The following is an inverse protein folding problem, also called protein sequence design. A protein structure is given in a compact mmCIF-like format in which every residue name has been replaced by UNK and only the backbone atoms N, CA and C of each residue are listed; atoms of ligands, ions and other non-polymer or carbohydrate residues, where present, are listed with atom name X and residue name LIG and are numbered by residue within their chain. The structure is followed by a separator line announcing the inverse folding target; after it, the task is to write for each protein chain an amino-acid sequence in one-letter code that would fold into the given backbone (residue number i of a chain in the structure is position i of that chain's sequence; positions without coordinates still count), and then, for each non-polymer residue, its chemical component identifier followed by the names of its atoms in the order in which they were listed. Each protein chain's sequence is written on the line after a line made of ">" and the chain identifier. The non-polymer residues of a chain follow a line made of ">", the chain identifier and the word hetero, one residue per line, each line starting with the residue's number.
data_IF_514098593024
#
_entry.id   IF_514098593024
#
_cell.length_a   1.000
_cell.length_b   1.000
_cell.length_c   1.000
_cell.angle_alpha   90.00
_cell.angle_beta   90.00
_cell.angle_gamma   90.00
#
_symmetry.space_group_name_H-M   'P 1'
#
loop_
_entity.id
_entity.type
_entity.pdbx_description
1 polymer ?
#
# COMPACT_ATOMS: atom_id res chain seq x y z
N UNK A 1 -0.35 -1.19 -19.80
CA UNK A 1 0.14 0.24 -19.59
C UNK A 1 0.52 0.01 -18.08
N UNK A 2 1.65 -0.42 -17.51
CA UNK A 2 2.00 -0.85 -16.36
C UNK A 2 1.51 0.99 -15.17
N UNK A 3 1.08 0.28 -13.85
CA UNK A 3 1.20 1.44 -13.02
C UNK A 3 2.64 2.08 -12.97
N UNK A 4 3.14 3.00 -12.55
CA UNK A 4 4.26 3.42 -12.27
C UNK A 4 5.07 3.08 -11.00
N UNK A 5 3.61 2.65 -9.88
CA UNK A 5 3.88 2.02 -8.63
C UNK A 5 4.46 0.88 -8.81
N UNK A 6 3.74 -0.33 -9.53
CA UNK A 6 4.74 -1.73 -9.87
C UNK A 6 5.71 -1.55 -10.05
N UNK A 7 6.04 -0.77 -11.24
CA UNK A 7 7.26 -0.64 -11.87
C UNK A 7 8.33 -0.26 -10.66
N UNK A 8 8.07 0.80 -9.60
CA UNK A 8 8.99 1.47 -9.05
C UNK A 8 9.46 -0.02 -7.62
N UNK A 9 8.56 -0.62 -7.76
CA UNK A 9 8.46 -1.59 -6.23
C UNK A 9 9.19 -3.01 -7.18
N UNK A 10 9.64 -3.21 -8.77
CA UNK A 10 9.92 -4.25 -9.52
C UNK A 10 11.85 -3.64 -9.46
N UNK A 11 11.78 -2.23 -9.35
CA UNK A 11 13.14 -1.86 -10.04
C UNK A 11 14.05 -1.57 -8.28
N UNK A 12 13.29 -1.01 -7.97
CA UNK A 12 13.84 -0.29 -6.55
C UNK A 12 14.15 -1.26 -5.02
N UNK A 13 15.24 -1.16 -4.45
CA UNK A 13 15.70 -2.45 -3.70
C UNK A 13 14.77 -1.76 -2.38
N UNK A 14 14.36 -2.76 -1.12
CA UNK A 14 13.97 -2.84 -0.30
C UNK A 14 14.11 -1.51 0.78
N UNK A 15 15.69 -0.96 0.96
CA UNK A 15 15.87 0.06 1.72
C UNK A 15 15.78 1.50 0.44
N UNK A 16 15.36 1.84 -0.76
CA UNK A 16 14.83 2.85 -1.13
C UNK A 16 13.62 3.72 -0.43
N UNK A 17 13.61 4.95 -0.88
CA UNK A 17 12.59 5.89 -0.92
C UNK A 17 11.96 6.73 -1.54
N UNK A 18 10.75 6.75 -2.10
CA UNK A 18 10.22 7.39 -2.81
C UNK A 18 10.02 8.69 -2.63
N UNK A 19 10.49 10.45 -3.39
CA UNK A 19 9.73 10.86 -2.80
C UNK A 19 8.66 11.74 -3.99
N UNK A 20 7.33 11.49 -3.58
CA UNK A 20 6.65 12.55 -4.86
C UNK A 20 6.11 13.96 -4.42
N UNK A 21 6.52 15.26 -5.12
CA UNK A 21 5.67 15.65 -5.36
C UNK A 21 3.99 16.16 -5.84
N UNK A 22 3.03 16.91 -5.50
CA UNK A 22 1.53 16.75 -6.54
C UNK A 22 0.97 15.65 -6.65
N UNK A 23 1.78 14.84 -7.26
CA UNK A 23 0.79 13.31 -7.07
C UNK A 23 0.92 12.06 -6.54
N UNK A 24 0.58 11.95 -5.46
CA UNK A 24 0.30 10.83 -4.51
C UNK A 24 -0.02 9.70 -5.02
N UNK A 25 0.88 8.30 -4.64
CA UNK A 25 0.56 7.06 -5.63
C UNK A 25 -0.42 6.51 -4.32
N UNK A 26 -1.80 6.07 -4.85
CA UNK A 26 -3.30 5.92 -4.10
C UNK A 26 -3.14 4.32 -3.92
N UNK A 27 -2.23 4.23 -3.65
CA UNK A 27 -2.03 2.47 -3.12
C UNK A 27 -0.73 1.99 -2.13
N UNK A 28 -0.49 3.09 -2.32
CA UNK A 28 1.01 3.18 -0.99
C UNK A 28 0.87 4.39 -0.13
N UNK A 29 0.86 3.03 1.67
CA UNK A 29 1.27 4.39 2.13
C UNK A 29 2.22 5.47 2.64
N UNK A 30 2.15 6.73 2.56
CA UNK A 30 3.19 8.09 2.91
C UNK A 30 3.89 7.34 4.24
N UNK A 31 4.64 7.67 4.62
CA UNK A 31 5.84 7.46 5.55
C UNK A 31 5.44 9.10 6.45
N UNK A 32 6.09 10.21 5.55
CA UNK A 32 6.08 11.34 6.12
C UNK A 32 5.12 12.24 4.52
N UNK A 33 4.66 13.43 5.07
CA UNK A 33 3.90 14.41 4.26
C UNK A 33 4.23 15.59 4.25
N UNK A 34 4.78 16.42 3.61
CA UNK A 34 5.33 18.18 3.83
C UNK A 34 5.04 19.04 2.63
N UNK A 35 4.31 19.85 3.41
CA UNK A 35 3.90 20.83 2.42
C UNK A 35 1.61 21.05 2.68
N UNK A 36 1.37 22.06 1.76
CA UNK A 36 0.23 22.13 1.51
C UNK A 36 -0.08 22.49 0.68
N UNK A 37 -1.32 22.20 -0.12
CA UNK A 37 -2.02 22.70 -0.60
C UNK A 37 -1.23 21.71 -2.21
N UNK A 38 -0.97 22.62 -3.50
CA UNK A 38 -0.77 22.14 -4.64
C UNK A 38 0.66 21.11 -4.06
N UNK A 39 1.54 22.10 -3.19
CA UNK A 39 2.94 21.60 -3.01
C UNK A 39 3.19 20.93 -1.98
N UNK A 40 2.25 20.24 -1.91
CA UNK A 40 2.56 18.58 -0.87
C UNK A 40 3.40 17.88 -1.21
N UNK A 41 4.20 17.45 -0.92
CA UNK A 41 5.16 16.35 -1.15
C UNK A 41 4.50 14.91 -0.12
N UNK A 42 5.22 13.75 -0.76
CA UNK A 42 5.23 12.42 0.29
C UNK A 42 6.13 11.86 -0.30
N UNK A 43 6.56 11.09 1.24
CA UNK A 43 7.86 10.58 1.36
C UNK A 43 7.38 9.00 1.33
N UNK A 44 7.78 7.77 0.64
CA UNK A 44 7.19 6.01 1.18
C UNK A 44 8.25 6.01 0.92
N UNK A 45 8.36 5.13 1.89
CA UNK A 45 9.49 4.25 2.20
C UNK A 45 9.31 2.70 1.40
N UNK A 46 10.02 1.89 0.63
CA UNK A 46 9.71 0.98 -0.31
C UNK A 46 9.41 -0.32 0.59
N UNK A 47 10.13 -0.45 1.66
CA UNK A 47 9.94 -1.70 2.66
C UNK A 47 8.81 -1.62 3.47
N UNK A 48 8.27 -0.80 3.39
CA UNK A 48 7.32 -0.67 4.44
C UNK A 48 5.72 -0.81 3.17
N UNK A 49 5.92 0.25 2.29
CA UNK A 49 5.06 -0.33 1.39
C UNK A 49 4.49 -1.87 1.20
N UNK A 50 5.82 -2.68 0.67
CA UNK A 50 6.20 -3.75 0.44
C UNK A 50 5.34 -4.90 1.33
N UNK A 51 5.79 -4.91 2.87
CA UNK A 51 5.21 -5.17 4.05
C UNK A 51 3.68 -5.20 4.29
N UNK A 52 3.02 -3.74 3.79
CA UNK A 52 1.46 -3.65 3.89
C UNK A 52 0.94 -4.23 2.62
N UNK A 53 1.22 -4.59 1.25
CA UNK A 53 0.78 -5.17 0.37
C UNK A 53 0.93 -6.47 0.90
N UNK A 54 1.78 -6.82 1.30
CA UNK A 54 1.85 -8.45 2.09
C UNK A 54 0.43 -8.39 2.96
N UNK A 55 0.29 -7.93 3.95
CA UNK A 55 -0.72 -7.67 5.14
C UNK A 55 -2.22 -7.47 4.82
N UNK A 56 -2.42 -6.39 3.48
CA UNK A 56 -3.73 -5.97 3.13
C UNK A 56 -4.51 -7.05 2.64
N UNK A 57 -3.82 -8.59 1.69
CA UNK A 57 -3.95 -9.72 1.38
C UNK A 57 -4.36 -10.78 2.86
N UNK A 58 -4.21 -10.24 3.74
CA UNK A 58 -4.39 -11.10 5.02
C UNK A 58 -5.56 -10.43 5.49
N UNK A 59 -6.10 -8.95 5.59
CA UNK A 59 -7.16 -9.00 5.68
C UNK A 59 -8.54 -8.96 4.99
N UNK A 60 -8.03 -9.43 3.86
CA UNK A 60 -9.15 -9.67 2.88
C UNK A 60 -9.74 -10.98 2.98
N UNK A 61 -8.83 -11.98 3.59
CA UNK A 61 -8.89 -13.44 3.59
C UNK A 61 -9.23 -13.58 5.28
N UNK A 62 -9.90 -13.03 6.09
CA UNK A 62 -11.19 -12.96 6.99
C UNK A 62 -12.61 -12.88 6.73
N UNK A 63 -12.96 -12.02 5.60
CA UNK A 63 -14.16 -11.99 5.46
C UNK A 63 -14.53 -12.97 4.42
N UNK A 64 -14.53 -13.78 4.99
CA UNK A 64 -15.03 -15.33 4.34
C UNK A 64 -14.75 -16.46 4.92
N UNK A 65 -15.11 -16.27 6.06
CA UNK A 65 -15.90 -17.80 7.23
C UNK A 65 -17.10 -17.84 6.68
N UNK A 66 -17.67 -19.19 6.18
CA UNK A 66 -18.69 -19.42 5.82
C UNK A 66 -19.61 -19.95 7.12
N UNK A 67 -20.53 -18.87 7.48
CA UNK A 67 -21.04 -18.90 8.72
C UNK A 67 -21.83 -20.60 8.71
N UNK A 68 -21.25 -21.31 9.67
CA UNK A 68 -21.50 -22.64 9.98
C UNK A 68 -22.00 -22.65 10.99
N UNK A 69 -23.58 -22.13 10.85
CA UNK A 69 -24.32 -22.89 12.18
C UNK A 69 -25.01 -23.67 11.63
N UNK A 70 -25.15 -24.64 11.73
CA UNK A 70 -25.58 -25.70 12.83
C UNK A 70 -27.03 -25.43 13.27
N UNK A 71 -27.95 -26.17 12.64
CA UNK A 71 -29.29 -26.66 13.48
C UNK A 71 -29.08 -27.49 13.13
N UNK A 72 -28.92 -28.84 14.11
CA UNK A 72 -29.73 -30.06 14.59
C UNK A 72 -30.81 -30.07 15.46
N UNK A 73 -31.83 -30.42 14.55
CA UNK A 73 -33.07 -31.36 15.34
C UNK A 73 -34.29 -31.03 14.80
#
# INVERSE_FOLDING_TARGET
>A
MEVLGDKLLKELPDDAFVVACRFPFPRWPPQSSLGSGLDQTWAYDISAVRAMTETQQKHQKHVQTPIKKFCRS
#
